data_IF_287778499633
#
_entry.id   IF_287778499633
#
_cell.length_a   1.000
_cell.length_b   1.000
_cell.length_c   1.000
_cell.angle_alpha   90.00
_cell.angle_beta   90.00
_cell.angle_gamma   90.00
#
_symmetry.space_group_name_H-M   'P 1'
#
loop_
_entity.id
_entity.type
_entity.pdbx_description
1 polymer ?
#
# COMPACT_ATOMS: atom_id res chain seq x y z
N UNK A 1 -11.63 -28.75 -11.90
CA UNK A 1 -10.02 -28.41 -10.94
C UNK A 1 -9.99 -27.40 -12.03
N UNK A 2 -9.58 -25.90 -10.92
CA UNK A 2 -9.68 -24.47 -11.68
C UNK A 2 -7.29 -24.89 -12.41
N UNK A 3 -7.50 -24.93 -13.39
CA UNK A 3 -6.01 -25.05 -14.03
C UNK A 3 -5.26 -23.18 -13.68
N UNK A 4 -5.30 -23.40 -12.37
CA UNK A 4 -4.56 -22.69 -11.54
C UNK A 4 -3.05 -22.70 -11.95
N UNK A 5 -2.60 -23.76 -12.20
CA UNK A 5 -1.21 -23.91 -12.43
C UNK A 5 -0.71 -23.63 -13.92
N UNK A 6 -1.79 -24.01 -14.91
CA UNK A 6 -0.78 -23.70 -16.10
C UNK A 6 -1.16 -22.22 -16.49
N UNK A 7 -2.31 -21.78 -16.23
CA UNK A 7 -2.46 -20.09 -15.74
C UNK A 7 -1.46 -19.57 -15.20
N UNK A 8 -1.26 -19.55 -13.94
CA UNK A 8 0.07 -19.28 -13.37
C UNK A 8 1.41 -19.73 -14.58
N UNK A 9 1.65 -20.51 -15.35
CA UNK A 9 2.97 -20.60 -16.36
C UNK A 9 2.48 -20.05 -17.08
N UNK A 10 1.47 -19.79 -17.66
CA UNK A 10 1.19 -18.81 -18.99
C UNK A 10 1.41 -16.99 -18.43
N UNK A 11 1.08 -16.87 -17.24
CA UNK A 11 1.58 -15.31 -16.80
C UNK A 11 2.86 -14.94 -16.32
N UNK A 12 3.18 -16.73 -15.96
CA UNK A 12 4.58 -16.04 -15.39
C UNK A 12 5.79 -15.95 -16.61
N UNK A 13 5.44 -16.65 -17.62
CA UNK A 13 6.01 -16.59 -19.05
C UNK A 13 5.98 -15.29 -19.87
N UNK A 14 4.55 -14.63 -19.47
CA UNK A 14 4.74 -13.78 -20.21
C UNK A 14 4.99 -12.75 -19.37
N UNK A 15 5.40 -12.34 -17.90
CA UNK A 15 5.42 -11.35 -17.41
C UNK A 15 7.09 -11.57 -16.92
N UNK A 16 7.54 -10.58 -17.33
CA UNK A 16 9.60 -10.17 -17.11
C UNK A 16 9.32 -10.50 -15.83
N UNK A 17 10.44 -10.26 -15.01
CA UNK A 17 11.07 -10.31 -13.78
C UNK A 17 10.82 -8.83 -13.03
N UNK A 18 11.24 -7.85 -13.94
CA UNK A 18 11.20 -6.27 -14.16
C UNK A 18 9.64 -6.44 -13.05
N UNK A 19 8.87 -6.36 -14.57
CA UNK A 19 7.34 -6.24 -14.03
C UNK A 19 6.53 -7.00 -12.96
N UNK A 20 7.29 -8.28 -12.84
CA UNK A 20 6.68 -9.08 -11.63
C UNK A 20 7.62 -7.73 -10.48
N UNK A 21 8.45 -7.39 -10.30
CA UNK A 21 9.53 -6.74 -9.54
C UNK A 21 8.44 -5.67 -9.26
N UNK A 22 7.89 -5.13 -10.53
CA UNK A 22 7.21 -3.25 -10.30
C UNK A 22 5.80 -4.37 -9.58
N UNK A 23 5.22 -4.74 -10.08
CA UNK A 23 3.63 -5.38 -9.50
C UNK A 23 4.21 -5.85 -7.99
N UNK A 24 4.86 -6.37 -7.82
CA UNK A 24 5.38 -6.60 -6.20
C UNK A 24 5.92 -5.12 -5.49
N UNK A 25 6.41 -4.58 -6.49
CA UNK A 25 6.80 -2.98 -5.50
C UNK A 25 5.21 -2.30 -5.34
N UNK A 26 4.32 -2.53 -6.88
CA UNK A 26 2.83 -1.80 -6.64
C UNK A 26 1.93 -2.66 -5.55
N UNK A 27 1.71 -3.45 -5.13
CA UNK A 27 1.36 -4.71 -4.18
C UNK A 27 1.93 -4.49 -2.96
N UNK A 28 2.98 -4.74 -2.98
CA UNK A 28 4.11 -5.13 -1.56
C UNK A 28 5.23 -4.29 -1.25
N UNK A 29 5.26 -3.16 -1.81
CA UNK A 29 6.24 -1.92 -1.95
C UNK A 29 5.72 -0.52 -1.54
N UNK A 30 4.16 -0.21 -1.95
CA UNK A 30 4.34 0.90 -1.69
C UNK A 30 4.73 1.02 -0.46
N UNK A 31 5.75 1.41 0.23
CA UNK A 31 5.73 2.78 1.55
C UNK A 31 5.25 4.22 1.12
N UNK A 32 4.25 4.44 1.52
CA UNK A 32 3.55 5.87 1.89
C UNK A 32 4.93 6.98 1.61
N UNK A 33 4.59 7.76 0.80
CA UNK A 33 5.93 8.63 0.83
C UNK A 33 6.42 9.32 2.31
N UNK A 34 7.44 10.03 2.81
CA UNK A 34 7.34 10.75 4.05
C UNK A 34 6.76 12.15 3.57
N UNK A 35 6.39 11.97 4.64
CA UNK A 35 5.52 13.55 4.67
C UNK A 35 6.21 14.44 5.44
N UNK A 36 6.41 15.69 4.29
CA UNK A 36 7.71 16.79 4.95
C UNK A 36 6.53 18.45 4.61
N UNK A 37 5.66 18.40 4.60
CA UNK A 37 4.36 19.33 4.58
C UNK A 37 3.24 19.17 5.11
N UNK A 38 2.81 20.50 5.45
CA UNK A 38 1.44 20.20 6.44
C UNK A 38 0.15 19.74 5.09
N UNK A 39 0.09 20.08 3.85
CA UNK A 39 -0.26 19.52 2.61
C UNK A 39 -0.39 18.43 2.02
N UNK A 40 0.99 17.82 2.94
CA UNK A 40 0.91 16.39 2.69
C UNK A 40 0.41 15.59 3.48
N UNK A 41 0.29 16.07 4.43
CA UNK A 41 -0.56 15.52 5.88
C UNK A 41 -1.96 15.42 5.78
N UNK A 42 -2.34 16.72 5.05
CA UNK A 42 -3.95 16.78 4.79
C UNK A 42 -4.43 16.02 3.63
N UNK A 43 -3.36 15.54 2.36
CA UNK A 43 -3.73 15.00 1.65
C UNK A 43 -3.56 13.56 2.06
N UNK A 44 -2.05 13.00 3.00
CA UNK A 44 -2.59 11.74 3.51
C UNK A 44 -3.58 11.00 4.19
N UNK A 45 -3.97 11.95 5.18
CA UNK A 45 -5.33 11.84 6.07
C UNK A 45 -6.49 11.79 4.94
N UNK A 46 -7.16 12.23 4.12
CA UNK A 46 -7.96 11.94 2.65
C UNK A 46 -7.44 11.08 2.47
N UNK A 47 -6.42 10.49 1.95
CA UNK A 47 -5.89 9.27 1.46
C UNK A 47 -6.14 7.77 2.60
N UNK A 48 -5.88 7.59 3.30
CA UNK A 48 -6.23 7.13 4.92
C UNK A 48 -7.83 6.99 4.40
N UNK A 49 -8.65 7.93 4.46
CA UNK A 49 -10.09 7.74 5.19
C UNK A 49 -10.30 6.97 4.27
N UNK A 50 -10.18 7.03 2.14
CA UNK A 50 -10.47 6.52 1.78
C UNK A 50 -10.22 5.23 1.80
N UNK A 51 -9.09 4.77 1.69
CA UNK A 51 -8.80 3.43 1.52
C UNK A 51 -9.24 2.68 2.37
N UNK A 52 -8.95 3.27 4.24
CA UNK A 52 -9.74 2.11 4.82
C UNK A 52 -11.33 2.11 4.89
N UNK A 53 -12.10 2.80 4.39
CA UNK A 53 -13.28 2.48 3.87
C UNK A 53 -13.40 1.78 2.89
N UNK A 54 -12.39 1.49 2.05
CA UNK A 54 -12.93 0.75 0.65
C UNK A 54 -12.21 -0.41 1.42
N UNK A 55 -11.71 -0.88 2.87
CA UNK A 55 -11.33 -2.22 2.73
C UNK A 55 -12.49 -3.12 3.45
N UNK A 56 -13.01 -4.69 3.05
CA UNK A 56 -13.54 -4.98 4.02
C UNK A 56 -12.99 -6.02 5.33
N UNK A 57 -14.15 -5.81 6.47
CA UNK A 57 -13.84 -5.20 7.59
C UNK A 57 -13.08 -6.69 8.41
N UNK A 58 -12.28 -7.16 7.48
CA UNK A 58 -11.34 -8.47 8.35
C UNK A 58 -10.48 -8.47 6.92
N UNK A 59 -10.09 -8.04 6.04
CA UNK A 59 -8.74 -7.59 5.43
C UNK A 59 -7.75 -7.39 5.86
N UNK A 60 -6.90 -8.04 6.39
CA UNK A 60 -6.11 -7.39 7.24
C UNK A 60 -4.71 -7.77 6.75
N UNK A 61 -4.63 -8.42 5.51
CA UNK A 61 -3.27 -8.83 4.38
C UNK A 61 -3.32 -8.40 3.22
N UNK A 62 -4.44 -7.58 2.55
CA UNK A 62 -4.55 -7.55 1.15
C UNK A 62 -3.28 -6.26 1.89
N UNK A 63 -2.98 -5.81 0.04
CA UNK A 63 -2.03 -4.81 -0.77
C UNK A 63 -2.94 -3.36 0.47
N UNK A 64 -3.85 -3.18 -0.13
CA UNK A 64 -4.42 -1.80 0.53
C UNK A 64 -4.56 -1.94 1.85
N UNK A 65 -4.83 -2.95 2.61
CA UNK A 65 -4.67 -3.22 3.88
C UNK A 65 -3.31 -2.39 4.67
N UNK A 66 -2.12 -3.37 4.05
CA UNK A 66 -0.67 -3.15 4.46
C UNK A 66 -0.26 -1.37 4.01
N UNK A 67 -1.00 -1.23 2.98
CA UNK A 67 -0.86 0.74 2.43
C UNK A 67 -1.37 1.17 3.88
N UNK A 68 -2.52 0.70 4.10
CA UNK A 68 -2.84 1.77 5.19
C UNK A 68 -2.41 1.88 6.66
N UNK A 69 -1.95 0.84 6.61
CA UNK A 69 -1.34 0.53 8.53
C UNK A 69 -0.04 0.94 7.96
N UNK A 70 0.76 1.42 7.18
CA UNK A 70 1.89 1.92 6.52
C UNK A 70 1.85 3.59 6.49
N UNK A 71 0.90 4.25 5.95
CA UNK A 71 0.00 5.53 6.03
C UNK A 71 0.40 5.96 7.72
N UNK A 72 -0.87 5.46 7.64
CA UNK A 72 -1.26 5.78 9.50
C UNK A 72 0.50 5.74 10.35
N UNK A 73 1.37 5.32 10.15
CA UNK A 73 2.98 4.94 10.74
C UNK A 73 3.51 6.16 10.34
N UNK A 74 3.66 6.87 9.07
CA UNK A 74 3.84 7.93 8.32
C UNK A 74 3.18 8.67 8.59
N UNK A 75 1.79 9.39 9.12
CA UNK A 75 0.93 10.13 9.42
C UNK A 75 1.92 10.22 11.29
N UNK A 76 1.79 9.23 11.60
CA UNK A 76 2.06 9.12 13.45
C UNK A 76 3.65 9.88 13.72
N UNK A 77 4.81 9.27 12.70
CA UNK A 77 5.64 10.24 12.62
C UNK A 77 5.98 11.45 12.54
N UNK A 78 4.66 12.03 11.31
CA UNK A 78 4.86 13.09 10.99
C UNK A 78 4.32 14.55 12.31
N UNK A 79 3.12 13.44 12.95
CA UNK A 79 2.63 13.96 14.46
C UNK A 79 3.54 14.22 15.05
N UNK A 80 4.49 13.13 15.24
CA UNK A 80 5.49 13.33 16.61
C UNK A 80 6.07 14.13 16.51
N UNK A 81 6.70 14.35 14.90
CA UNK A 81 8.00 15.38 14.99
C UNK A 81 6.97 16.73 14.74
N UNK A 82 5.95 17.17 15.14
CA UNK A 82 5.42 18.58 14.94
C UNK A 82 4.59 19.07 16.29
N UNK A 83 3.87 17.76 16.93
CA UNK A 83 3.66 18.08 18.46
C UNK A 83 5.18 18.68 19.21
N UNK A 84 5.60 19.70 19.18
CA UNK A 84 6.62 20.21 20.13
C UNK A 84 6.61 19.67 21.67
N UNK A 85 7.10 18.78 22.26
CA UNK A 85 7.57 18.39 24.06
C UNK A 85 8.06 19.96 23.94
#
# INVERSE_FOLDING_TARGET
>A
MDNYNDHLKVVSNAVSKKQLEVAFRHFFGLEPPEITSEAEYDAAKALYAAMDASMPPKDLHSPVARYVVALGMEMTKWEIKNIKC
#
